data_IF_015122656565
#
_entry.id   IF_015122656565
#
_cell.length_a   1.000
_cell.length_b   1.000
_cell.length_c   1.000
_cell.angle_alpha   90.00
_cell.angle_beta   90.00
_cell.angle_gamma   90.00
#
_symmetry.space_group_name_H-M   'P 1'
#
loop_
_entity.id
_entity.type
_entity.pdbx_description
1 polymer ?
#
# COMPACT_ATOMS: atom_id res chain seq x y z
N UNK A 1 7.28 31.40 0.93
CA UNK A 1 7.37 30.58 2.16
C UNK A 1 8.41 29.55 1.19
N UNK A 2 9.81 28.92 1.37
CA UNK A 2 10.57 28.05 1.30
C UNK A 2 9.68 27.12 2.05
N UNK A 3 9.63 26.44 1.54
CA UNK A 3 8.74 24.44 1.96
C UNK A 3 9.83 23.94 1.82
N UNK A 4 9.74 23.38 3.31
CA UNK A 4 11.10 22.14 3.69
C UNK A 4 12.29 22.73 3.46
N UNK A 5 13.50 22.29 3.99
CA UNK A 5 15.04 22.68 4.15
C UNK A 5 15.43 21.89 3.72
N UNK A 6 16.76 22.20 2.86
CA UNK A 6 17.80 21.25 2.28
C UNK A 6 18.33 20.56 2.88
N UNK A 7 18.33 19.63 2.51
CA UNK A 7 19.04 18.18 3.05
C UNK A 7 17.96 17.25 4.45
N UNK A 8 17.12 17.62 4.24
CA UNK A 8 15.87 17.24 5.48
C UNK A 8 15.26 16.25 4.78
N UNK A 9 14.45 15.11 5.25
CA UNK A 9 14.14 14.00 4.78
C UNK A 9 12.38 14.36 5.44
N UNK A 10 11.48 14.20 4.44
CA UNK A 10 10.20 13.48 4.65
C UNK A 10 9.66 12.50 4.78
N UNK A 11 8.44 12.30 5.39
CA UNK A 11 7.99 10.84 4.55
C UNK A 11 6.48 11.73 4.34
N UNK A 12 5.95 11.68 2.86
CA UNK A 12 4.69 11.78 2.53
C UNK A 12 3.69 10.40 2.30
N UNK A 13 2.66 11.10 4.18
CA UNK A 13 1.70 10.38 4.06
C UNK A 13 0.62 10.67 4.66
N UNK A 14 0.00 10.17 4.21
CA UNK A 14 -1.68 10.83 4.73
C UNK A 14 -2.34 10.33 6.05
N UNK A 15 -2.21 8.76 6.19
CA UNK A 15 -2.74 8.04 6.86
C UNK A 15 -2.20 6.71 6.80
N UNK A 16 -1.89 6.11 8.14
CA UNK A 16 -1.78 4.49 8.69
C UNK A 16 -2.92 3.74 8.20
N UNK A 17 -2.81 2.95 7.13
CA UNK A 17 -3.42 1.86 6.78
C UNK A 17 -3.11 0.58 6.99
N UNK A 18 -4.00 -0.60 7.43
CA UNK A 18 -4.17 -1.79 7.33
C UNK A 18 -4.53 -2.06 5.81
N UNK A 19 -3.57 -3.28 5.06
CA UNK A 19 -4.43 -4.26 3.68
C UNK A 19 -5.63 -3.70 3.97
N UNK A 20 -6.51 -4.68 5.16
CA UNK A 20 -7.82 -4.90 4.88
C UNK A 20 -8.52 -3.73 5.12
N UNK A 21 -8.47 -2.89 5.66
CA UNK A 21 -8.85 -1.19 5.68
C UNK A 21 -8.67 -0.97 3.96
N UNK A 22 -7.55 -0.84 3.47
CA UNK A 22 -7.38 -0.39 2.11
C UNK A 22 -8.44 -0.90 0.96
N UNK A 23 -8.38 -2.58 1.05
CA UNK A 23 -9.14 -3.11 0.51
C UNK A 23 -10.70 -2.58 0.48
N UNK A 24 -11.25 -2.41 1.99
CA UNK A 24 -12.61 -2.00 2.10
C UNK A 24 -12.39 -0.86 1.37
N UNK A 25 -12.14 -0.04 1.51
CA UNK A 25 -11.86 1.05 0.92
C UNK A 25 -12.36 1.40 -0.53
N UNK A 26 -11.73 0.39 -1.25
CA UNK A 26 -11.59 0.11 -2.77
C UNK A 26 -13.37 -0.29 -3.04
N UNK A 27 -13.53 -1.68 -2.12
CA UNK A 27 -14.88 -2.08 -2.51
C UNK A 27 -16.01 -0.91 -2.34
N UNK A 28 -16.08 -0.02 -1.00
CA UNK A 28 -16.58 0.94 -0.74
C UNK A 28 -16.93 1.81 -2.28
N UNK A 29 -15.66 2.44 -2.82
CA UNK A 29 -15.70 3.39 -3.65
C UNK A 29 -16.07 2.71 -5.24
N UNK A 30 -15.76 1.51 -5.19
CA UNK A 30 -16.53 0.97 -5.92
C UNK A 30 -17.86 0.48 -6.29
N UNK A 31 -18.27 0.87 -5.25
CA UNK A 31 -20.19 0.82 -5.02
C UNK A 31 -20.48 -0.94 -4.87
N UNK A 32 -19.07 -1.58 -4.39
CA UNK A 32 -19.86 -2.84 -3.80
C UNK A 32 -19.71 -3.05 -2.80
N UNK A 33 -20.13 -4.46 -2.51
CA UNK A 33 -20.62 -4.58 -0.90
C UNK A 33 -20.11 -5.69 -0.32
N UNK A 34 -19.12 -6.26 -1.06
CA UNK A 34 -18.35 -7.55 -0.98
C UNK A 34 -17.71 -7.55 0.58
N UNK A 35 -18.00 -8.81 1.60
CA UNK A 35 -16.88 -8.93 2.49
C UNK A 35 -15.25 -8.69 1.97
N UNK A 36 -14.77 -7.93 2.59
CA UNK A 36 -13.50 -8.68 2.93
C UNK A 36 -12.91 -9.45 3.74
N UNK A 37 -11.86 -10.32 3.23
CA UNK A 37 -11.61 -11.34 3.97
C UNK A 37 -10.26 -11.43 4.22
N UNK A 38 -9.49 -11.99 5.60
CA UNK A 38 -7.95 -12.10 5.67
C UNK A 38 -7.63 -13.42 5.85
N UNK A 39 -6.80 -13.32 5.11
CA UNK A 39 -5.82 -15.04 5.45
C UNK A 39 -4.49 -14.58 6.27
N UNK A 40 -4.35 -15.88 6.67
CA UNK A 40 -3.07 -16.37 7.48
C UNK A 40 -1.92 -15.85 6.85
N UNK A 41 -0.40 -14.90 7.05
CA UNK A 41 0.80 -14.85 6.24
C UNK A 41 1.28 -15.98 5.32
N UNK A 42 1.10 -17.25 6.26
CA UNK A 42 1.41 -18.00 5.89
C UNK A 42 1.17 -18.61 4.46
N UNK A 43 -0.59 -18.27 3.91
CA UNK A 43 -0.77 -18.74 2.87
C UNK A 43 -0.51 -17.87 1.71
N UNK A 44 0.19 -16.56 2.36
CA UNK A 44 0.51 -15.71 1.10
C UNK A 44 1.99 -15.91 0.68
N UNK A 45 3.14 -15.93 1.67
CA UNK A 45 4.07 -16.68 1.40
C UNK A 45 4.09 -17.92 0.70
N UNK A 46 3.46 -19.02 0.80
CA UNK A 46 3.43 -20.18 0.00
C UNK A 46 2.93 -19.91 -1.42
N UNK A 47 2.32 -18.69 -1.47
CA UNK A 47 1.72 -18.29 -2.78
C UNK A 47 2.73 -17.16 -3.71
N UNK A 48 3.68 -16.45 -2.43
CA UNK A 48 4.42 -15.54 -3.29
C UNK A 48 5.59 -17.05 -3.66
N UNK A 49 6.28 -17.67 -3.07
CA UNK A 49 7.30 -19.10 -2.81
C UNK A 49 7.06 -19.69 -4.50
N UNK A 50 5.60 -19.84 -4.87
CA UNK A 50 5.40 -20.84 -5.71
C UNK A 50 5.32 -19.89 -7.04
N UNK A 51 4.73 -18.61 -7.13
CA UNK A 51 5.35 -18.14 -8.43
C UNK A 51 6.17 -17.72 -8.84
N UNK A 52 7.37 -17.10 -7.70
CA UNK A 52 9.10 -17.48 -7.94
C UNK A 52 9.30 -18.63 -8.83
N UNK A 53 8.70 -19.94 -8.23
CA UNK A 53 9.12 -20.93 -8.51
C UNK A 53 8.23 -21.20 -10.50
N UNK A 54 7.21 -20.66 -10.79
CA UNK A 54 6.49 -20.23 -11.80
C UNK A 54 7.42 -19.54 -12.83
N UNK A 55 7.49 -18.21 -12.40
CA UNK A 55 8.56 -17.54 -13.07
C UNK A 55 9.94 -17.43 -13.46
N UNK A 56 10.64 -18.63 -12.23
CA UNK A 56 12.30 -19.25 -12.66
C UNK A 56 11.71 -19.76 -13.72
N UNK A 57 11.04 -21.17 -14.44
CA UNK A 57 10.74 -21.67 -14.89
C UNK A 57 10.01 -21.56 -16.47
N UNK A 58 9.24 -20.55 -16.73
CA UNK A 58 8.66 -19.65 -17.79
C UNK A 58 9.63 -18.61 -18.44
N UNK A 59 10.45 -17.81 -17.76
CA UNK A 59 11.14 -16.60 -18.27
C UNK A 59 10.77 -15.44 -18.51
N UNK A 60 9.43 -15.73 -17.82
CA UNK A 60 8.30 -14.28 -18.23
C UNK A 60 8.17 -13.58 -16.36
N UNK A 61 8.86 -12.49 -16.25
CA UNK A 61 9.08 -11.80 -15.06
C UNK A 61 7.93 -10.40 -15.76
N UNK A 62 6.92 -10.65 -14.79
CA UNK A 62 5.82 -9.83 -15.15
C UNK A 62 5.92 -8.83 -13.68
N UNK A 63 6.33 -7.63 -14.23
CA UNK A 63 7.16 -6.31 -13.38
C UNK A 63 5.77 -5.97 -12.58
N UNK A 64 4.48 -6.21 -12.68
CA UNK A 64 3.10 -5.87 -12.19
C UNK A 64 2.53 -7.15 -11.28
N UNK A 65 3.51 -7.96 -11.04
CA UNK A 65 2.79 -8.99 -9.77
C UNK A 65 2.84 -8.72 -8.70
N UNK A 66 1.85 -8.56 -7.77
CA UNK A 66 1.47 -8.28 -6.61
C UNK A 66 1.91 -9.59 -5.75
N UNK A 67 2.01 -10.75 -6.17
CA UNK A 67 2.27 -11.74 -5.47
C UNK A 67 3.93 -12.15 -5.43
N UNK A 68 4.77 -11.25 -5.58
CA UNK A 68 6.69 -11.43 -5.15
C UNK A 68 6.37 -11.03 -3.85
N UNK A 69 7.53 -12.61 -3.61
CA UNK A 69 7.89 -12.84 -2.42
C UNK A 69 8.07 -11.37 -1.32
N UNK A 70 9.19 -10.45 -1.38
CA UNK A 70 9.24 -9.59 -1.58
C UNK A 70 8.38 -8.42 -0.92
N UNK A 71 7.29 -8.21 -1.60
CA UNK A 71 5.96 -7.41 -1.53
C UNK A 71 5.16 -8.19 -0.44
N UNK A 72 5.18 -9.79 -0.36
CA UNK A 72 4.33 -10.71 0.36
C UNK A 72 4.72 -10.46 1.52
N UNK A 73 6.02 -10.22 1.96
CA UNK A 73 7.01 -10.23 3.15
C UNK A 73 6.78 -8.38 3.85
N UNK A 74 6.65 -7.28 2.79
CA UNK A 74 6.05 -6.34 3.42
C UNK A 74 5.02 -6.24 3.84
N UNK A 75 3.87 -6.73 3.03
CA UNK A 75 2.45 -7.03 3.32
C UNK A 75 2.39 -7.50 4.79
N UNK A 76 3.33 -8.64 5.23
CA UNK A 76 2.67 -9.16 6.90
C UNK A 76 3.82 -8.11 7.86
N UNK A 77 3.96 -7.00 7.60
CA UNK A 77 5.00 -6.04 8.34
C UNK A 77 3.65 -4.34 8.38
N UNK A 78 3.71 -4.08 9.21
CA UNK A 78 2.80 -3.03 9.91
C UNK A 78 3.54 -1.86 10.31
N UNK A 79 4.70 -1.28 8.86
CA UNK A 79 5.53 -0.42 8.77
C UNK A 79 4.67 0.81 8.40
N UNK A 80 4.37 1.28 9.62
CA UNK A 80 3.72 2.97 9.79
C UNK A 80 5.10 3.76 10.26
N UNK A 81 4.43 4.96 9.57
CA UNK A 81 5.24 6.15 10.14
C UNK A 81 4.37 7.89 10.42
N UNK A 82 5.36 8.36 10.72
CA UNK A 82 4.88 9.81 11.49
C UNK A 82 4.92 10.29 9.78
N UNK A 83 3.79 11.66 9.30
CA UNK A 83 4.08 12.61 8.29
C UNK A 83 4.03 13.50 9.00
N UNK A 84 3.73 13.93 10.52
CA UNK A 84 3.67 15.21 11.03
C UNK A 84 4.90 16.39 10.46
N UNK A 85 6.23 15.58 10.21
CA UNK A 85 7.24 16.79 9.67
C UNK A 85 6.54 17.33 8.07
N UNK A 86 6.15 16.38 7.56
CA UNK A 86 5.90 17.17 6.00
C UNK A 86 4.41 17.98 6.09
N UNK A 87 3.33 17.66 7.14
CA UNK A 87 2.41 18.43 7.65
C UNK A 87 2.49 19.69 7.48
N UNK A 88 3.68 20.17 8.72
CA UNK A 88 4.34 21.08 9.48
C UNK A 88 5.12 22.09 8.59
N UNK A 89 5.93 21.05 7.74
CA UNK A 89 6.80 22.11 7.13
C UNK A 89 7.20 21.99 5.49
N UNK A 90 6.17 21.68 4.97
CA UNK A 90 5.71 21.45 3.48
C UNK A 90 4.60 21.82 3.35
N UNK A 91 3.40 22.39 4.31
CA UNK A 91 2.16 22.31 4.25
C UNK A 91 1.28 21.17 3.89
N UNK A 92 1.64 19.88 3.75
CA UNK A 92 1.04 18.87 2.96
C UNK A 92 -0.42 18.77 3.62
N UNK A 93 -1.54 18.58 2.68
CA UNK A 93 -3.19 18.64 3.58
C UNK A 93 -3.11 17.03 3.84
N UNK A 94 -3.93 17.04 4.91
CA UNK A 94 -4.45 16.20 5.15
C UNK A 94 -5.87 16.21 4.88
N UNK A 95 -5.80 14.56 3.68
CA UNK A 95 -7.33 14.41 2.75
C UNK A 95 -7.01 13.23 3.42
N UNK A 96 -8.33 12.53 3.72
CA UNK A 96 -8.70 11.47 4.29
C UNK A 96 -8.06 10.22 2.93
N UNK A 97 -8.09 8.59 3.41
CA UNK A 97 -7.95 8.15 2.56
C UNK A 97 -9.17 7.66 1.62
N UNK A 98 -10.32 8.06 2.16
CA UNK A 98 -11.72 7.61 1.48
C UNK A 98 -11.89 8.37 0.08
N UNK A 99 -10.96 9.82 0.25
CA UNK A 99 -11.59 10.97 -0.96
C UNK A 99 -10.37 11.04 -1.51
N UNK A 100 -9.13 10.28 -1.08
CA UNK A 100 -8.06 9.93 -2.16
C UNK A 100 -8.44 8.45 -3.18
N UNK A 101 -9.14 7.40 -2.50
CA UNK A 101 -9.17 6.50 -3.66
C UNK A 101 -10.26 7.04 -4.17
N UNK A 102 -11.45 7.74 -4.09
CA UNK A 102 -12.45 8.29 -4.84
C UNK A 102 -11.68 9.21 -5.77
N UNK A 103 -11.33 9.57 -5.72
CA UNK A 103 -10.50 10.53 -6.78
C UNK A 103 -9.37 9.29 -7.86
N UNK A 104 -9.14 8.30 -7.57
CA UNK A 104 -8.05 7.64 -8.00
C UNK A 104 -8.85 6.56 -9.01
N UNK A 105 -9.92 6.47 -8.11
CA UNK A 105 -11.20 5.53 -9.04
C UNK A 105 -11.72 5.84 -10.23
N UNK A 106 -11.97 7.57 -10.06
CA UNK A 106 -12.83 8.14 -10.93
C UNK A 106 -12.12 8.37 -12.33
#
# INVERSE_FOLDING_TARGET
MVKGGSGERYILSSVNLTYRRIAELLVEAVGRSHRVRTLPMGLFRTAGAGNRVIRDLIGHARHDDALVPENVELMGRHVYYASGKAERELGMPRMSAAELITEFIR
#
